data_IF_454658646883
#
_entry.id   IF_454658646883
#
_cell.length_a   1.000
_cell.length_b   1.000
_cell.length_c   1.000
_cell.angle_alpha   90.00
_cell.angle_beta   90.00
_cell.angle_gamma   90.00
#
_symmetry.space_group_name_H-M   'P 1'
#
loop_
_entity.id
_entity.type
_entity.pdbx_description
1 polymer ?
#
# COMPACT_ATOMS: atom_id res chain seq x y z
N UNK A 1 -3.92 -16.07 32.39
CA UNK A 1 -2.34 -15.68 31.61
C UNK A 1 -2.45 -16.12 30.15
N UNK A 2 -3.48 -16.54 29.38
CA UNK A 2 -3.35 -16.72 27.78
C UNK A 2 -3.32 -16.06 26.90
N UNK A 3 -4.05 -14.76 27.17
CA UNK A 3 -4.21 -13.84 26.18
C UNK A 3 -2.92 -12.73 25.50
N UNK A 4 -2.36 -12.88 26.37
CA UNK A 4 -0.59 -12.44 25.85
C UNK A 4 -0.26 -12.87 25.00
N UNK A 5 -0.05 -14.07 24.70
CA UNK A 5 1.14 -14.91 23.65
C UNK A 5 0.59 -14.97 22.27
N UNK A 6 -0.97 -14.63 22.10
CA UNK A 6 -1.68 -14.49 20.71
C UNK A 6 -1.20 -12.89 20.19
N UNK A 7 -1.46 -12.08 20.74
CA UNK A 7 -0.84 -11.08 20.40
C UNK A 7 0.21 -10.30 20.03
N UNK A 8 1.02 -10.74 21.10
CA UNK A 8 2.72 -10.75 20.87
C UNK A 8 3.27 -10.75 19.88
N UNK A 9 2.98 -12.15 19.32
CA UNK A 9 2.94 -12.92 17.94
C UNK A 9 2.40 -12.28 16.69
N UNK A 10 1.17 -11.73 16.81
CA UNK A 10 0.35 -11.24 15.75
C UNK A 10 1.22 -9.83 15.53
N UNK A 11 1.38 -9.02 16.58
CA UNK A 11 2.24 -7.93 16.29
C UNK A 11 3.41 -8.00 15.42
N UNK A 12 4.23 -9.37 16.32
CA UNK A 12 5.32 -9.53 15.46
C UNK A 12 5.62 -9.97 14.00
N UNK A 13 4.52 -10.77 13.60
CA UNK A 13 4.06 -11.44 12.03
C UNK A 13 3.86 -9.62 11.31
N UNK A 14 3.38 -8.53 11.38
CA UNK A 14 2.77 -7.63 10.65
C UNK A 14 4.28 -6.41 10.65
N UNK A 15 5.14 -6.66 11.79
CA UNK A 15 6.01 -5.57 12.31
C UNK A 15 7.33 -6.48 11.23
N UNK A 16 7.46 -7.34 11.06
CA UNK A 16 8.11 -8.71 10.11
C UNK A 16 8.41 -8.11 8.73
N UNK A 17 7.36 -7.98 8.30
CA UNK A 17 6.57 -7.12 6.96
C UNK A 17 6.89 -5.64 6.91
N UNK A 18 6.23 -5.00 7.52
CA UNK A 18 6.78 -4.03 7.10
C UNK A 18 8.24 -3.56 7.63
N UNK A 19 9.07 -4.02 8.59
CA UNK A 19 10.55 -3.61 8.43
C UNK A 19 11.32 -4.03 7.85
N UNK A 20 10.78 -5.26 7.02
CA UNK A 20 11.93 -6.01 6.18
C UNK A 20 11.85 -5.04 5.42
N UNK A 21 13.60 -5.39 4.68
CA UNK A 21 14.12 -4.64 3.79
C UNK A 21 13.88 -5.71 2.19
N UNK A 22 13.47 -6.55 2.21
CA UNK A 22 13.23 -7.30 0.96
C UNK A 22 12.18 -6.92 -0.04
N UNK A 23 12.26 -6.82 -1.44
CA UNK A 23 11.51 -6.50 -2.45
C UNK A 23 9.88 -7.13 -1.94
N UNK A 24 8.90 -5.92 -1.89
CA UNK A 24 7.76 -5.93 -1.82
C UNK A 24 7.03 -5.73 -2.92
N UNK A 25 5.66 -6.32 -3.18
CA UNK A 25 4.83 -5.66 -4.20
C UNK A 25 3.27 -5.63 -3.86
N UNK A 26 2.43 -4.79 -4.02
CA UNK A 26 1.23 -5.53 -4.11
C UNK A 26 0.38 -4.87 -5.41
N UNK A 27 -0.22 -5.56 -6.05
CA UNK A 27 -0.24 -5.60 -7.18
C UNK A 27 -2.18 -6.12 -6.72
N UNK A 28 -2.87 -4.88 -7.31
CA UNK A 28 -4.32 -4.45 -7.25
C UNK A 28 -5.02 -4.44 -8.87
N UNK A 29 -5.78 -5.59 -8.70
CA UNK A 29 -6.15 -5.84 -9.79
C UNK A 29 -8.01 -5.25 -9.87
N UNK A 30 -8.57 -4.10 -10.39
CA UNK A 30 -9.70 -3.51 -10.48
C UNK A 30 -10.81 -4.30 -10.66
N UNK A 31 -11.94 -4.69 -9.21
CA UNK A 31 -13.07 -4.56 -9.51
C UNK A 31 -14.15 -4.20 -9.78
N UNK A 32 -14.05 -2.85 -10.14
CA UNK A 32 -14.85 -1.83 -11.25
C UNK A 32 -13.86 -0.46 -11.64
N UNK A 33 -14.69 0.19 -11.84
CA UNK A 33 -14.11 1.67 -12.94
C UNK A 33 -14.28 2.50 -11.43
N UNK A 34 -12.58 3.29 -11.36
CA UNK A 34 -12.23 3.67 -10.38
C UNK A 34 -11.47 5.19 -10.84
N UNK A 35 -11.46 6.56 -10.60
CA UNK A 35 -10.33 7.31 -11.01
C UNK A 35 -9.39 7.57 -10.36
N UNK A 36 -8.46 8.67 -11.02
CA UNK A 36 -7.47 8.93 -10.60
C UNK A 36 -6.98 9.16 -9.31
N UNK A 37 -8.01 10.39 -8.74
CA UNK A 37 -8.20 10.87 -8.05
C UNK A 37 -8.40 10.14 -6.45
N UNK A 38 -9.49 9.78 -6.61
CA UNK A 38 -10.15 8.37 -5.53
C UNK A 38 -8.98 7.26 -5.31
N UNK A 39 -8.37 7.33 -6.49
CA UNK A 39 -6.76 6.45 -5.73
C UNK A 39 -6.24 6.86 -4.95
N UNK A 40 -5.82 8.21 -5.61
CA UNK A 40 -4.42 8.65 -5.11
C UNK A 40 -5.18 9.37 -3.23
N UNK A 41 -6.49 9.79 -3.41
CA UNK A 41 -7.04 9.65 -2.13
C UNK A 41 -6.59 8.64 -0.81
N UNK A 42 -7.13 7.83 -1.44
CA UNK A 42 -7.39 6.28 -0.74
C UNK A 42 -5.81 6.10 -0.26
N UNK A 43 -4.61 5.98 -1.12
CA UNK A 43 -3.47 6.07 -0.54
C UNK A 43 -2.74 6.94 0.15
N UNK A 44 -3.41 8.27 -0.14
CA UNK A 44 -2.45 9.49 0.58
C UNK A 44 -3.51 9.06 1.90
N UNK A 45 -4.33 8.15 2.65
CA UNK A 45 -4.21 8.32 4.30
C UNK A 45 -3.41 8.05 4.81
N UNK A 46 -2.45 8.07 4.43
CA UNK A 46 -1.39 7.62 5.79
C UNK A 46 -1.04 8.60 6.60
N UNK A 47 -1.29 7.72 7.95
CA UNK A 47 -1.33 8.79 9.18
C UNK A 47 0.47 9.05 9.19
N UNK A 48 0.46 10.55 9.96
CA UNK A 48 1.67 10.94 9.86
C UNK A 48 3.02 11.10 9.10
N UNK A 49 2.85 10.99 7.74
CA UNK A 49 3.15 11.77 6.62
C UNK A 49 3.19 12.53 6.67
N UNK A 50 4.30 13.51 5.79
CA UNK A 50 4.09 15.09 6.16
C UNK A 50 3.32 15.24 4.65
N UNK A 51 2.50 16.28 4.64
CA UNK A 51 1.54 16.75 3.98
C UNK A 51 2.10 16.97 2.53
N UNK A 52 3.30 17.51 2.24
CA UNK A 52 3.97 17.53 0.93
C UNK A 52 4.21 16.39 0.38
N UNK A 53 4.78 15.25 1.01
CA UNK A 53 4.87 14.09 0.52
C UNK A 53 3.68 13.23 0.08
N UNK A 54 2.46 12.96 1.35
CA UNK A 54 1.27 12.74 0.28
C UNK A 54 0.58 13.10 -0.61
N UNK A 55 1.05 14.56 -0.88
CA UNK A 55 0.58 15.50 -2.07
C UNK A 55 1.52 15.18 -3.10
N UNK A 56 3.09 14.97 -2.96
CA UNK A 56 3.56 13.61 -4.09
C UNK A 56 3.12 12.96 -4.31
N UNK A 57 2.45 11.73 -3.86
CA UNK A 57 1.98 10.85 -3.89
C UNK A 57 0.71 10.68 -4.91
N UNK A 58 0.16 11.62 -4.24
CA UNK A 58 -1.43 12.18 -4.85
C UNK A 58 -1.35 12.85 -6.17
N UNK A 59 -0.43 13.81 -6.53
CA UNK A 59 0.39 13.52 -8.00
C UNK A 59 0.82 12.91 -8.92
N UNK A 60 1.60 12.47 -8.45
CA UNK A 60 2.46 11.23 -9.22
C UNK A 60 1.26 10.03 -9.99
N UNK A 61 0.14 9.98 -9.15
CA UNK A 61 -0.89 8.89 -9.46
C UNK A 61 -1.76 10.11 -10.40
N UNK A 62 -1.96 10.93 -10.30
CA UNK A 62 -3.42 11.96 -11.06
C UNK A 62 -2.93 12.50 -12.26
N UNK A 63 -1.68 12.62 -12.29
CA UNK A 63 -0.76 13.01 -13.57
C UNK A 63 -0.25 11.63 -14.98
N UNK A 64 0.25 11.19 -13.87
CA UNK A 64 0.82 10.00 -14.29
C UNK A 64 -0.21 9.11 -14.68
N UNK A 65 -1.47 8.85 -14.70
CA UNK A 65 -2.84 8.84 -14.96
C UNK A 65 -4.13 9.41 -16.05
N UNK A 66 -3.44 11.25 -16.43
CA UNK A 66 -3.82 11.58 -17.01
C UNK A 66 -4.64 11.27 -18.67
N UNK A 67 -3.54 11.28 -19.36
CA UNK A 67 -3.94 10.63 -20.77
C UNK A 67 -4.75 8.96 -20.87
N UNK A 68 -4.77 8.27 -19.88
CA UNK A 68 -5.19 7.13 -19.63
C UNK A 68 -6.23 7.06 -18.91
N UNK A 69 -6.68 8.15 -18.54
CA UNK A 69 -7.64 8.19 -17.17
C UNK A 69 -8.36 6.73 -16.18
N UNK A 70 -9.13 6.62 -16.05
CA UNK A 70 -9.92 5.73 -15.14
C UNK A 70 -8.94 4.74 -15.08
N UNK A 71 -8.75 3.96 -13.68
CA UNK A 71 -8.92 2.53 -13.86
C UNK A 71 -10.25 1.70 -14.57
N UNK A 72 -10.46 0.95 -15.25
CA UNK A 72 -11.14 -0.19 -15.79
C UNK A 72 -11.43 -1.14 -14.35
N UNK A 73 -12.19 -2.32 -14.75
CA UNK A 73 -12.19 -3.32 -14.31
C UNK A 73 -11.31 -3.82 -15.22
N UNK A 74 -10.50 -4.99 -14.39
CA UNK A 74 -9.88 -6.07 -14.39
C UNK A 74 -7.97 -5.03 -14.84
N UNK A 75 -8.29 -3.93 -15.28
CA UNK A 75 -6.84 -3.17 -14.91
C UNK A 75 -6.14 -3.40 -13.96
N UNK A 76 -4.85 -3.03 -13.55
CA UNK A 76 -4.10 -3.48 -12.72
C UNK A 76 -3.34 -2.21 -12.58
N UNK A 77 -2.51 -1.94 -10.95
CA UNK A 77 -2.16 -1.14 -10.62
C UNK A 77 -1.38 -2.03 -9.29
N UNK A 78 0.32 -1.50 -10.11
CA UNK A 78 1.08 -2.24 -8.86
C UNK A 78 2.12 -1.36 -8.14
N UNK A 79 1.85 -1.62 -6.99
CA UNK A 79 2.97 -0.85 -5.49
C UNK A 79 3.56 -1.63 -4.92
N UNK A 80 5.53 -0.98 -5.79
CA UNK A 80 6.39 -2.24 -5.17
C UNK A 80 7.09 -0.90 -3.91
N UNK A 81 7.49 -2.03 -3.04
CA UNK A 81 8.48 -1.26 -2.32
C UNK A 81 9.80 -1.75 -2.25
N UNK A 82 10.95 -0.84 -3.03
CA UNK A 82 12.50 -0.51 -2.84
C UNK A 82 12.72 -0.29 -1.45
N UNK A 83 12.94 -1.35 -0.81
CA UNK A 83 13.84 -1.31 0.86
C UNK A 83 12.63 -0.92 1.45
N UNK A 84 12.96 0.45 2.57
CA UNK A 84 12.24 0.63 3.38
C UNK A 84 11.48 2.21 3.67
N UNK A 85 12.03 2.79 2.34
CA UNK A 85 11.57 4.16 2.16
C UNK A 85 11.35 4.20 0.80
N UNK A 86 11.42 3.36 -0.28
CA UNK A 86 10.71 3.74 -1.79
C UNK A 86 9.48 3.02 -2.17
N UNK A 87 8.42 4.00 -2.38
CA UNK A 87 7.26 3.17 -3.44
C UNK A 87 7.77 3.31 -4.38
N UNK A 88 7.59 2.29 -5.75
CA UNK A 88 7.06 2.70 -7.36
C UNK A 88 5.87 2.28 -7.40
N UNK A 89 4.94 3.15 -8.46
CA UNK A 89 3.70 3.07 -8.79
C UNK A 89 3.61 2.86 -10.02
N UNK A 90 3.05 1.74 -10.66
CA UNK A 90 3.08 1.23 -11.76
C UNK A 90 1.37 0.96 -11.97
N UNK A 91 1.18 1.64 -13.69
CA UNK A 91 -0.42 1.21 -13.84
C UNK A 91 -0.39 0.54 -15.27
N UNK A 92 -1.19 -0.06 -15.46
CA UNK A 92 -1.14 -0.80 -17.25
C UNK A 92 0.38 -0.72 -17.58
N UNK A 93 1.46 -1.51 -16.41
CA UNK A 93 2.49 -1.57 -16.61
C UNK A 93 3.66 -0.85 -17.29
N UNK A 94 3.14 1.07 -17.39
CA UNK A 94 4.06 1.84 -17.34
C UNK A 94 3.93 2.35 -15.61
N UNK A 95 5.38 2.82 -15.71
CA UNK A 95 5.67 3.66 -14.42
C UNK A 95 5.36 5.04 -14.74
N UNK A 96 4.48 5.08 -13.49
CA UNK A 96 4.25 6.52 -13.10
C UNK A 96 5.19 7.33 -12.29
N UNK A 97 5.93 6.66 -11.40
CA UNK A 97 6.88 7.59 -10.38
C UNK A 97 7.31 6.56 -8.85
N UNK A 98 7.81 7.45 -8.40
CA UNK A 98 8.59 7.24 -6.95
C UNK A 98 8.08 7.96 -6.08
N UNK A 99 8.00 7.21 -4.82
CA UNK A 99 8.59 8.60 -3.51
C UNK A 99 9.02 7.84 -2.82
N UNK A 100 10.13 8.24 -2.14
CA UNK A 100 11.23 8.15 -0.94
C UNK A 100 10.96 9.05 0.49
N UNK A 101 9.87 8.05 0.96
CA UNK A 101 10.02 8.33 2.35
C UNK A 101 9.09 7.38 3.50
N UNK A 102 10.25 7.04 4.59
CA UNK A 102 9.98 6.07 4.86
C UNK A 102 8.77 6.22 5.86
N UNK A 103 7.84 7.09 6.08
CA UNK A 103 6.61 7.05 7.37
C UNK A 103 5.71 6.57 5.79
N UNK A 104 5.76 7.34 5.17
CA UNK A 104 4.88 7.01 3.89
C UNK A 104 4.78 6.23 3.33
N UNK A 105 5.92 5.12 2.76
CA UNK A 105 6.34 4.18 2.81
C UNK A 105 5.76 2.49 3.52
N UNK A 106 6.06 3.08 4.76
CA UNK A 106 5.46 1.63 5.88
C UNK A 106 3.68 1.99 6.16
N UNK A 107 3.33 3.35 6.02
CA UNK A 107 1.99 3.30 6.15
C UNK A 107 0.88 2.92 5.15
N UNK A 108 1.39 3.05 3.54
CA UNK A 108 0.49 2.56 2.53
C UNK A 108 0.73 1.25 2.68
N UNK A 109 2.08 0.21 2.97
CA UNK A 109 2.01 -1.24 3.25
C UNK A 109 1.11 -1.31 4.57
N UNK A 110 0.69 -0.37 5.27
CA UNK A 110 0.23 -0.78 6.93
C UNK A 110 -1.45 -0.72 5.89
N UNK A 111 -1.74 -0.03 5.48
CA UNK A 111 -3.31 -0.39 4.74
C UNK A 111 -3.46 -1.64 4.26
N UNK A 112 -3.01 -2.51 4.30
CA UNK A 112 -2.92 -3.78 3.80
C UNK A 112 -2.50 -4.92 4.55
N UNK A 113 -1.48 -4.82 5.27
CA UNK A 113 -0.72 -5.73 5.75
C UNK A 113 -1.10 -5.89 8.09
N UNK A 114 -1.24 -4.40 7.96
CA UNK A 114 -1.74 -3.66 8.90
C UNK A 114 -2.73 -4.42 10.03
N UNK A 115 -3.44 -3.99 10.85
CA UNK A 115 -4.93 -4.21 12.18
C UNK A 115 -5.84 -3.78 11.79
N UNK A 116 -5.56 -2.72 11.12
CA UNK A 116 -6.90 -2.34 10.34
C UNK A 116 -7.00 -2.29 9.04
N UNK A 117 -6.54 -3.45 8.54
CA UNK A 117 -6.37 -3.79 6.87
C UNK A 117 -7.64 -3.61 5.87
N UNK A 118 -7.72 -2.82 4.87
CA UNK A 118 -8.79 -3.27 3.54
C UNK A 118 -8.71 -4.55 3.25
N UNK A 119 -7.67 -5.69 3.50
CA UNK A 119 -7.90 -6.95 3.21
C UNK A 119 -7.44 -7.62 4.25
N UNK A 120 -8.84 -8.53 5.13
CA UNK A 120 -8.17 -9.38 5.63
C UNK A 120 -8.04 -9.98 5.39
N UNK A 121 -8.09 -11.27 4.67
CA UNK A 121 -8.25 -12.19 3.77
C UNK A 121 -6.52 -12.09 3.46
N UNK A 122 -6.17 -11.47 2.64
CA UNK A 122 -4.66 -10.89 2.49
C UNK A 122 -3.74 -11.33 3.57
N UNK A 123 -3.98 -10.46 4.63
CA UNK A 123 -3.32 -11.19 6.13
C UNK A 123 -3.52 -12.72 6.69
N UNK A 124 -4.57 -12.48 6.62
CA UNK A 124 -4.67 -14.02 7.18
C UNK A 124 -4.16 -14.65 5.83
N UNK A 125 -3.42 -14.78 4.64
CA UNK A 125 -3.48 -15.80 3.50
C UNK A 125 -1.82 -15.56 4.02
N UNK A 126 -1.33 -14.29 4.32
CA UNK A 126 0.32 -14.27 4.68
C UNK A 126 0.68 -14.64 6.18
N UNK A 127 -0.46 -15.23 6.61
CA UNK A 127 0.00 -15.67 7.91
C UNK A 127 -0.40 -14.77 9.67
N UNK A 128 -0.67 -13.97 9.03
CA UNK A 128 -0.52 -12.90 9.96
C UNK A 128 -2.01 -12.78 10.50
N UNK A 129 -3.24 -13.70 10.51
CA UNK A 129 -3.79 -13.81 10.63
C UNK A 129 -4.39 -14.30 12.25
N UNK A 130 -5.21 -13.50 13.18
CA UNK A 130 -5.78 -14.84 14.34
C UNK A 130 -6.28 -16.00 13.96
N UNK A 131 -6.05 -17.21 14.36
CA UNK A 131 -6.42 -18.19 14.48
C UNK A 131 -8.10 -18.49 14.70
#
# INVERSE_FOLDING_TARGET
SLQSSADSTLKSCTDNILDSTAPKAVLMQFSMTVGPERIAEALSQVKNAAEDVKKKLYDIIVDGMMEEGKMKKREQMTLEWKGRDTIIITVRDKYLGQVQDAVLARGVLELYVGEKTVSPSLRKNLGCGTK
#
